data_IF_022336954823
#
_entry.id   IF_022336954823
#
_cell.length_a   1.000
_cell.length_b   1.000
_cell.length_c   1.000
_cell.angle_alpha   90.00
_cell.angle_beta   90.00
_cell.angle_gamma   90.00
#
_symmetry.space_group_name_H-M   'P 1'
#
loop_
_entity.id
_entity.type
_entity.pdbx_description
1 polymer ?
#
# COMPACT_ATOMS: atom_id res chain seq x y z
N UNK A 1 -7.31 -18.67 -25.63
CA UNK A 1 -7.12 -18.52 -24.36
C UNK A 1 -5.74 -18.08 -23.86
N UNK A 2 -5.54 -16.88 -23.78
CA UNK A 2 -3.96 -16.47 -23.67
C UNK A 2 -3.89 -16.52 -22.23
N UNK A 3 -2.63 -17.52 -21.71
CA UNK A 3 -2.28 -17.83 -20.32
C UNK A 3 -1.08 -16.23 -20.39
N UNK A 4 -1.43 -15.29 -19.42
CA UNK A 4 0.06 -14.14 -19.53
C UNK A 4 0.10 -14.81 -18.05
N UNK A 5 1.54 -15.29 -18.37
CA UNK A 5 2.71 -15.82 -16.86
C UNK A 5 2.54 -14.36 -16.97
N UNK A 6 2.43 -14.16 -15.93
CA UNK A 6 3.23 -13.18 -14.52
C UNK A 6 4.33 -13.70 -14.11
N UNK A 7 5.92 -13.73 -15.14
CA UNK A 7 6.95 -14.27 -14.51
C UNK A 7 6.75 -13.64 -12.65
N UNK A 8 7.10 -14.27 -12.47
CA UNK A 8 7.54 -13.88 -10.64
C UNK A 8 8.49 -13.18 -11.04
N UNK A 9 8.14 -11.88 -10.13
CA UNK A 9 9.32 -10.78 -10.25
C UNK A 9 10.68 -11.20 -9.81
N UNK A 10 11.80 -11.06 -10.17
CA UNK A 10 13.04 -11.33 -9.48
C UNK A 10 12.44 -10.20 -8.19
N UNK A 11 12.94 -11.04 -7.20
CA UNK A 11 13.31 -10.29 -5.67
C UNK A 11 14.10 -9.09 -6.14
N UNK A 12 14.34 -7.68 -5.57
CA UNK A 12 15.22 -7.09 -5.57
C UNK A 12 16.46 -7.27 -5.10
N UNK A 13 17.56 -8.04 -5.30
CA UNK A 13 18.53 -8.23 -4.49
C UNK A 13 18.88 -6.53 -4.21
N UNK A 14 19.05 -6.45 -2.81
CA UNK A 14 19.25 -5.07 -2.41
C UNK A 14 20.64 -4.91 -2.46
N UNK A 15 21.33 -4.23 -3.47
CA UNK A 15 22.67 -4.30 -3.63
C UNK A 15 23.13 -2.82 -3.20
N UNK A 16 22.09 -2.07 -2.34
CA UNK A 16 22.38 -0.91 -2.23
C UNK A 16 23.72 -0.74 -1.45
N UNK A 17 24.38 -1.53 -0.69
CA UNK A 17 25.54 -0.75 0.49
C UNK A 17 26.92 -0.65 -0.92
N UNK A 18 26.77 -1.55 -1.79
CA UNK A 18 27.96 -1.05 -3.30
C UNK A 18 27.43 -0.89 -4.48
N UNK A 19 26.25 0.04 -4.23
CA UNK A 19 26.27 0.72 -5.66
C UNK A 19 27.58 2.05 -5.62
N UNK A 20 27.82 1.63 -7.09
CA UNK A 20 28.71 2.85 -7.67
C UNK A 20 28.19 3.90 -7.85
N UNK A 21 28.61 4.94 -8.52
CA UNK A 21 28.28 6.48 -9.05
C UNK A 21 27.43 6.04 -10.10
N UNK A 22 25.85 6.89 -9.77
CA UNK A 22 25.33 6.53 -11.18
C UNK A 22 26.04 7.18 -12.21
N UNK A 23 26.78 7.82 -12.34
CA UNK A 23 27.63 8.40 -13.68
C UNK A 23 28.33 7.21 -14.35
N UNK A 24 28.73 6.34 -13.82
CA UNK A 24 29.01 4.83 -14.03
C UNK A 24 28.28 4.18 -14.95
N UNK A 25 27.30 4.62 -15.36
CA UNK A 25 26.15 3.78 -15.86
C UNK A 25 26.31 4.33 -17.07
N UNK A 26 27.52 3.78 -17.80
CA UNK A 26 26.93 4.12 -19.36
C UNK A 26 26.19 3.85 -20.44
N UNK A 27 26.00 2.14 -20.12
CA UNK A 27 25.22 0.91 -20.85
C UNK A 27 23.41 1.74 -20.16
N UNK A 28 22.70 1.99 -21.08
CA UNK A 28 21.26 2.41 -20.74
C UNK A 28 20.37 2.37 -22.20
N UNK A 29 19.62 2.20 -22.13
CA UNK A 29 18.20 2.03 -22.99
C UNK A 29 17.82 3.52 -22.91
N UNK A 30 17.77 4.16 -23.57
CA UNK A 30 16.37 5.62 -23.11
C UNK A 30 15.25 4.98 -23.53
N UNK A 31 14.54 5.25 -21.92
CA UNK A 31 13.08 5.44 -21.85
C UNK A 31 12.32 6.24 -22.52
N UNK A 32 11.29 5.71 -23.29
CA UNK A 32 10.56 6.85 -24.43
C UNK A 32 9.76 8.08 -23.66
N UNK A 33 9.47 9.13 -23.88
CA UNK A 33 9.21 10.40 -23.04
C UNK A 33 10.27 11.04 -21.98
N UNK A 34 11.26 9.96 -21.15
CA UNK A 34 11.96 10.71 -20.25
C UNK A 34 13.23 10.88 -20.72
N UNK A 35 13.97 11.72 -19.68
CA UNK A 35 15.64 12.36 -19.81
C UNK A 35 16.29 11.09 -19.84
N UNK A 36 17.71 11.42 -20.26
CA UNK A 36 18.54 10.31 -20.29
C UNK A 36 19.00 10.23 -18.87
N UNK A 37 18.98 11.13 -18.06
CA UNK A 37 19.67 11.05 -16.71
C UNK A 37 17.85 10.24 -16.14
N UNK A 38 16.72 10.83 -16.34
CA UNK A 38 15.88 9.88 -16.13
C UNK A 38 16.15 8.16 -16.07
N UNK A 39 16.52 8.28 -17.37
CA UNK A 39 16.98 6.87 -17.90
C UNK A 39 17.93 5.66 -17.20
N UNK A 40 18.85 6.44 -17.19
CA UNK A 40 19.84 6.13 -16.24
C UNK A 40 19.88 5.84 -15.30
N UNK A 41 19.27 6.53 -14.40
CA UNK A 41 18.58 6.43 -12.77
C UNK A 41 17.80 5.02 -12.61
N UNK A 42 16.59 5.40 -13.64
CA UNK A 42 15.80 3.95 -13.27
C UNK A 42 16.96 2.61 -13.74
N UNK A 43 17.59 2.54 -14.55
CA UNK A 43 18.58 1.53 -15.30
C UNK A 43 19.17 1.25 -13.49
N UNK A 44 19.58 2.11 -13.48
CA UNK A 44 20.82 2.05 -11.85
C UNK A 44 19.66 1.61 -10.73
N UNK A 45 18.74 1.84 -10.49
CA UNK A 45 17.82 0.99 -9.35
C UNK A 45 17.43 0.13 -9.75
N UNK A 46 17.39 -0.58 -10.90
CA UNK A 46 17.18 -2.05 -11.45
C UNK A 46 18.18 -2.94 -11.17
N UNK A 47 19.34 -2.03 -11.19
CA UNK A 47 20.54 -3.14 -11.10
C UNK A 47 21.06 -2.94 -9.39
N UNK A 48 20.37 -2.43 -9.06
CA UNK A 48 21.34 -2.34 -7.02
C UNK A 48 19.93 -2.09 -6.53
N UNK A 49 18.73 -2.17 -6.99
CA UNK A 49 17.61 -1.64 -5.90
C UNK A 49 17.71 -0.25 -5.57
N UNK A 50 16.01 0.08 -5.11
CA UNK A 50 15.78 1.43 -4.77
C UNK A 50 16.65 2.22 -3.96
N UNK A 51 16.86 1.53 -2.72
CA UNK A 51 17.52 1.62 -1.78
C UNK A 51 19.05 2.57 -1.48
N UNK A 52 19.75 2.37 -3.24
CA UNK A 52 20.79 2.76 -3.70
C UNK A 52 20.37 4.24 -4.15
N UNK A 53 18.90 4.55 -4.53
CA UNK A 53 18.83 6.04 -5.14
C UNK A 53 19.03 7.03 -3.63
N UNK A 54 19.25 6.73 -2.58
CA UNK A 54 18.55 7.19 -1.26
C UNK A 54 20.01 8.03 -1.17
N UNK A 55 21.43 7.71 -1.46
CA UNK A 55 22.40 8.36 -1.66
C UNK A 55 22.70 9.58 -2.68
N UNK A 56 21.85 9.42 -3.76
CA UNK A 56 21.68 10.07 -5.03
C UNK A 56 21.07 11.27 -4.73
N UNK A 57 20.08 11.23 -3.87
CA UNK A 57 19.49 12.53 -2.91
C UNK A 57 20.25 12.90 -2.15
N UNK A 58 20.98 12.18 -1.46
CA UNK A 58 21.79 12.96 -0.07
C UNK A 58 22.88 13.69 -1.04
N UNK A 59 23.41 13.37 -1.99
CA UNK A 59 24.84 13.83 -2.21
C UNK A 59 24.30 14.69 -3.48
N UNK A 60 22.36 15.34 -3.69
CA UNK A 60 21.74 16.18 -4.57
C UNK A 60 22.30 15.57 -6.17
N UNK A 61 22.87 14.72 -6.58
CA UNK A 61 22.50 14.41 -7.71
C UNK A 61 21.97 14.10 -8.75
N UNK A 62 20.93 13.97 -7.85
CA UNK A 62 19.10 13.96 -8.45
C UNK A 62 19.09 15.46 -8.82
N UNK A 63 19.09 16.34 -7.70
CA UNK A 63 18.50 17.75 -7.97
C UNK A 63 19.58 18.28 -8.99
N UNK A 64 20.79 18.24 -9.58
CA UNK A 64 21.74 18.83 -10.23
C UNK A 64 21.54 18.10 -11.38
N UNK A 65 20.86 17.04 -12.00
CA UNK A 65 20.58 16.40 -12.81
C UNK A 65 20.30 16.76 -13.64
N UNK A 66 19.76 16.34 -15.39
CA UNK A 66 19.36 17.09 -16.48
C UNK A 66 17.87 16.52 -16.54
N UNK A 67 17.49 16.03 -15.13
CA UNK A 67 16.05 15.56 -15.05
C UNK A 67 15.15 16.54 -15.01
N UNK A 68 13.56 16.58 -15.69
CA UNK A 68 12.76 17.17 -15.45
C UNK A 68 11.95 17.10 -13.72
N UNK A 69 11.78 18.10 -13.66
CA UNK A 69 10.83 18.21 -12.08
C UNK A 69 10.10 17.51 -11.71
N UNK A 70 9.23 17.19 -12.99
CA UNK A 70 8.20 15.81 -12.80
C UNK A 70 9.10 14.57 -12.85
N UNK A 71 9.93 14.78 -13.43
CA UNK A 71 10.81 13.16 -12.82
C UNK A 71 11.69 12.51 -11.70
N UNK A 72 12.02 14.12 -11.19
CA UNK A 72 12.42 14.10 -9.51
C UNK A 72 11.05 13.40 -9.05
N UNK A 73 10.47 14.48 -8.95
CA UNK A 73 9.05 13.92 -7.82
C UNK A 73 8.29 12.60 -8.12
N UNK A 74 8.20 12.06 -9.33
CA UNK A 74 7.84 10.64 -9.32
C UNK A 74 9.04 9.72 -8.80
N UNK A 75 10.01 10.05 -9.14
CA UNK A 75 11.20 9.25 -8.70
C UNK A 75 11.08 9.05 -6.64
N UNK A 76 11.04 10.21 -6.35
CA UNK A 76 11.20 10.55 -4.69
C UNK A 76 9.28 10.07 -4.40
N UNK A 77 8.26 10.09 -4.94
CA UNK A 77 6.91 9.27 -4.68
C UNK A 77 7.11 8.21 -4.91
N UNK A 78 7.53 7.27 -5.76
CA UNK A 78 7.73 5.70 -5.73
C UNK A 78 9.03 5.04 -4.82
N UNK A 79 9.94 6.05 -4.54
CA UNK A 79 10.73 5.48 -3.39
C UNK A 79 10.21 5.89 -1.82
N UNK A 80 8.79 6.49 -1.77
CA UNK A 80 8.25 6.95 -0.58
C UNK A 80 7.30 5.93 -0.70
N UNK A 81 6.80 4.58 -1.61
CA UNK A 81 5.82 3.84 -1.79
C UNK A 81 6.79 2.24 -1.42
N UNK A 82 7.56 2.43 -1.39
CA UNK A 82 8.49 1.14 -1.78
C UNK A 82 9.80 0.53 -0.42
N UNK A 83 10.56 2.10 -0.49
CA UNK A 83 11.50 1.80 0.43
C UNK A 83 10.96 1.77 2.22
N UNK A 84 11.70 0.96 2.85
CA UNK A 84 11.95 0.72 4.66
C UNK A 84 11.77 2.14 5.40
N UNK A 85 11.06 2.60 6.39
CA UNK A 85 11.43 4.13 7.46
C UNK A 85 12.81 4.81 7.27
N UNK A 86 13.60 3.56 7.35
CA UNK A 86 14.73 4.06 7.93
C UNK A 86 15.49 4.94 6.48
N UNK A 87 15.09 4.66 5.16
CA UNK A 87 15.38 5.01 3.85
C UNK A 87 14.74 6.23 3.86
N UNK A 88 13.20 6.53 3.78
CA UNK A 88 12.01 7.39 4.17
C UNK A 88 12.50 8.49 4.82
N UNK A 89 12.91 7.94 6.22
CA UNK A 89 13.88 9.09 6.94
C UNK A 89 14.84 10.03 6.51
N UNK A 90 15.78 9.54 5.81
CA UNK A 90 16.49 9.68 5.09
C UNK A 90 16.44 10.51 3.53
N UNK A 91 15.28 10.20 2.70
CA UNK A 91 14.78 10.70 1.70
C UNK A 91 14.04 11.93 2.38
N UNK A 92 13.51 12.25 3.44
CA UNK A 92 12.77 13.58 3.51
C UNK A 92 13.84 14.88 4.01
N UNK A 93 15.17 13.94 4.95
CA UNK A 93 16.29 15.16 5.50
C UNK A 93 17.03 15.35 4.08
N UNK A 94 17.46 14.89 3.07
CA UNK A 94 17.71 15.30 1.82
C UNK A 94 16.49 15.85 0.46
N UNK A 95 15.28 16.59 1.35
CA UNK A 95 14.68 17.25 0.46
C UNK A 95 13.31 16.99 -0.40
N UNK A 96 13.74 15.34 -0.36
CA UNK A 96 12.67 14.22 -1.13
C UNK A 96 11.27 14.00 -0.08
N UNK A 97 10.76 15.20 -0.14
CA UNK A 97 9.03 15.35 0.22
C UNK A 97 8.37 14.40 -0.37
N UNK A 98 7.40 13.29 -0.50
CA UNK A 98 6.13 12.96 -0.90
C UNK A 98 5.60 14.43 -1.73
N UNK A 99 5.02 14.31 -3.21
CA UNK A 99 4.70 15.59 -4.14
C UNK A 99 2.90 15.56 -3.90
N UNK A 100 2.86 14.27 -3.53
CA UNK A 100 1.02 13.81 -4.04
C UNK A 100 0.43 13.21 -2.28
N UNK A 101 -0.25 13.76 -1.97
CA UNK A 101 -0.95 12.84 -0.68
C UNK A 101 -1.29 11.90 -1.13
N UNK A 102 -1.46 11.64 -2.22
CA UNK A 102 -1.74 9.75 -2.52
C UNK A 102 -0.25 9.17 -2.27
N UNK A 103 0.76 9.51 -1.98
CA UNK A 103 1.72 8.53 -1.90
C UNK A 103 1.52 8.12 0.02
N UNK A 104 1.21 8.90 0.65
CA UNK A 104 0.97 9.00 1.79
C UNK A 104 0.19 7.95 2.38
N UNK A 105 -1.35 7.96 1.12
CA UNK A 105 -2.60 7.62 1.19
C UNK A 105 -2.32 5.72 0.77
N UNK A 106 -0.80 5.44 0.28
CA UNK A 106 -0.49 4.14 -0.72
C UNK A 106 0.68 3.92 0.42
N UNK A 107 0.85 4.01 1.53
CA UNK A 107 1.59 3.66 2.07
C UNK A 107 1.09 2.09 2.81
N UNK A 108 -0.39 2.02 2.52
CA UNK A 108 -0.92 0.43 2.79
C UNK A 108 -0.98 -0.20 1.60
N UNK A 109 0.32 -0.99 1.30
CA UNK A 109 0.19 -1.54 -0.10
C UNK A 109 0.90 -3.27 0.60
N UNK A 110 1.25 -3.80 -0.41
CA UNK A 110 1.34 -5.51 -1.18
C UNK A 110 3.00 -5.65 -1.02
N UNK A 111 3.55 -4.12 -1.30
CA UNK A 111 5.45 -4.33 -1.30
C UNK A 111 5.85 -4.52 -0.60
N UNK A 112 6.03 -4.27 0.79
CA UNK A 112 6.27 -4.24 2.48
C UNK A 112 6.10 -5.68 2.54
N UNK A 113 7.04 -6.54 2.57
CA UNK A 113 6.94 -8.17 3.03
C UNK A 113 7.87 -8.15 4.10
N UNK A 114 7.40 -9.16 4.82
CA UNK A 114 8.46 -10.42 6.08
C UNK A 114 9.24 -10.95 5.07
N UNK A 115 10.43 -11.90 6.02
CA UNK A 115 11.17 -12.91 5.61
C UNK A 115 9.88 -14.01 4.80
N UNK A 116 9.07 -14.03 5.76
CA UNK A 116 7.89 -15.38 4.97
C UNK A 116 6.77 -14.66 3.89
N UNK A 117 7.17 -13.79 3.63
CA UNK A 117 6.35 -13.20 2.21
C UNK A 117 5.19 -12.35 2.39
N UNK A 118 4.72 -12.43 4.11
CA UNK A 118 3.64 -12.11 4.62
C UNK A 118 3.93 -9.79 4.26
N UNK A 119 2.24 -9.20 4.30
CA UNK A 119 2.36 -8.15 4.24
C UNK A 119 3.51 -7.83 5.62
N UNK A 120 4.01 -6.71 5.57
CA UNK A 120 5.14 -6.05 6.95
C UNK A 120 4.23 -5.19 7.34
N UNK A 121 3.46 -5.59 8.30
CA UNK A 121 2.31 -4.63 9.07
C UNK A 121 3.03 -3.72 10.02
N UNK A 122 4.24 -4.33 10.71
CA UNK A 122 4.89 -2.94 11.87
C UNK A 122 5.35 -1.93 11.01
N UNK A 123 5.82 -2.34 9.44
CA UNK A 123 7.01 -1.07 8.69
C UNK A 123 5.60 -0.27 8.07
N UNK A 124 4.55 -0.92 7.86
CA UNK A 124 3.27 -0.08 7.32
C UNK A 124 2.86 0.92 8.72
N UNK A 125 2.80 0.18 9.40
CA UNK A 125 2.57 1.62 11.02
C UNK A 125 3.62 2.39 11.04
N UNK A 126 4.64 2.03 11.14
CA UNK A 126 5.80 2.69 11.27
C UNK A 126 6.30 3.93 10.46
N UNK A 127 5.99 3.68 9.32
CA UNK A 127 5.74 4.65 8.01
C UNK A 127 4.16 5.22 8.20
N UNK A 128 3.33 4.83 8.67
CA UNK A 128 1.44 5.54 8.55
C UNK A 128 2.08 6.27 9.83
N UNK A 129 2.69 6.73 11.26
CA UNK A 129 3.09 6.66 12.17
C UNK A 129 4.02 7.92 12.26
N UNK A 130 5.09 7.72 11.43
CA UNK A 130 6.29 8.86 10.86
C UNK A 130 5.25 9.57 10.32
N UNK A 131 4.93 9.61 9.11
CA UNK A 131 3.86 10.58 7.82
C UNK A 131 2.72 11.33 9.01
N UNK A 132 2.17 10.69 9.85
CA UNK A 132 1.63 11.41 11.13
C UNK A 132 2.35 12.67 11.66
N UNK A 133 3.10 12.35 12.28
CA UNK A 133 3.81 12.95 13.64
C UNK A 133 4.23 14.08 12.23
N UNK A 134 4.83 14.45 11.14
CA UNK A 134 5.04 15.37 9.85
C UNK A 134 3.94 16.08 9.61
N UNK A 135 2.60 15.70 9.98
CA UNK A 135 1.38 16.58 9.31
C UNK A 135 1.16 16.11 7.50
N UNK A 136 1.87 14.71 7.62
CA UNK A 136 1.99 14.65 5.92
C UNK A 136 0.75 13.50 5.55
N UNK A 137 0.60 12.98 7.10
CA UNK A 137 -0.07 11.81 6.20
C UNK A 137 -1.73 12.26 5.62
N UNK A 138 -2.15 11.47 4.71
CA UNK A 138 -3.51 11.29 4.26
C UNK A 138 -4.25 10.06 4.62
N UNK A 139 -5.30 10.55 5.35
CA UNK A 139 -6.20 9.23 5.57
C UNK A 139 -7.19 8.94 4.45
N UNK A 140 -7.54 10.26 4.09
CA UNK A 140 -9.02 10.02 2.95
C UNK A 140 -8.14 10.13 1.44
N UNK A 141 -8.60 9.64 0.59
CA UNK A 141 -8.74 9.75 -0.80
C UNK A 141 -10.27 10.19 -1.49
N UNK A 142 -9.98 11.04 -2.19
CA UNK A 142 -11.58 10.94 -3.27
C UNK A 142 -11.26 10.85 -4.99
N UNK A 143 -11.83 9.81 -5.05
CA UNK A 143 -12.02 8.98 -6.53
C UNK A 143 -13.33 9.93 -7.54
N UNK A 144 -12.77 9.52 -8.95
CA UNK A 144 -13.58 10.35 -9.57
C UNK A 144 -13.90 11.56 -9.42
N UNK A 145 -15.32 12.24 -10.32
CA UNK A 145 -15.32 14.03 -10.73
C UNK A 145 -16.77 13.95 -10.41
N UNK A 146 -16.52 15.46 -9.98
CA UNK A 146 -18.23 16.31 -9.73
C UNK A 146 -19.00 15.18 -8.77
N UNK A 147 -20.51 14.80 -9.26
CA UNK A 147 -21.35 14.38 -8.30
C UNK A 147 -21.03 12.61 -7.62
N UNK A 148 -20.26 12.03 -9.19
CA UNK A 148 -19.23 10.56 -8.67
C UNK A 148 -18.36 10.72 -7.86
N UNK A 149 -18.11 11.61 -7.17
CA UNK A 149 -17.07 12.22 -6.69
C UNK A 149 -17.15 11.03 -4.94
N UNK A 150 -16.23 10.06 -4.73
CA UNK A 150 -17.13 9.28 -3.95
C UNK A 150 -15.48 9.28 -2.50
N UNK A 151 -15.25 9.15 -1.46
CA UNK A 151 -13.96 9.96 -0.53
C UNK A 151 -14.04 8.69 0.19
N UNK A 152 -12.86 8.24 0.25
CA UNK A 152 -12.62 6.91 0.94
C UNK A 152 -11.41 6.66 1.87
N UNK A 153 -11.32 5.93 3.51
CA UNK A 153 -10.73 6.34 4.38
C UNK A 153 -9.70 4.94 4.43
N UNK A 154 -8.96 4.96 4.52
CA UNK A 154 -7.37 3.90 5.09
C UNK A 154 -8.06 2.72 5.12
N UNK A 155 -9.29 2.64 5.97
CA UNK A 155 -9.82 1.32 6.51
C UNK A 155 -10.07 -0.01 5.90
N UNK A 156 -10.62 0.38 4.78
CA UNK A 156 -10.98 -0.26 3.31
C UNK A 156 -9.85 -1.07 2.88
N UNK A 157 -8.53 -0.08 2.58
CA UNK A 157 -7.27 -1.19 2.50
C UNK A 157 -6.59 -1.91 3.38
N UNK A 158 -6.83 -1.33 4.80
CA UNK A 158 -6.50 -2.50 5.46
C UNK A 158 -7.66 -4.03 5.68
N UNK A 159 -8.62 -3.42 5.37
CA UNK A 159 -9.50 -5.15 5.27
C UNK A 159 -9.61 -5.39 4.20
N UNK A 160 -8.97 -4.93 2.96
CA UNK A 160 -8.95 -5.82 1.54
C UNK A 160 -7.65 -6.33 1.65
N UNK A 161 -6.38 -6.11 2.66
CA UNK A 161 -5.14 -6.72 2.74
C UNK A 161 -4.98 -8.02 3.67
N UNK A 162 -6.35 -8.05 4.23
CA UNK A 162 -6.55 -8.30 5.70
C UNK A 162 -5.31 -8.30 6.52
N UNK A 163 -4.80 -6.72 7.07
CA UNK A 163 -3.69 -6.25 7.95
C UNK A 163 -4.95 -5.97 9.42
N UNK A 164 -5.26 -7.06 10.50
CA UNK A 164 -6.00 -6.74 11.44
C UNK A 164 -4.69 -5.34 12.64
N UNK A 165 -3.47 -5.19 12.10
CA UNK A 165 -3.06 -4.16 13.46
C UNK A 165 -2.79 -3.13 12.65
N UNK A 166 -2.33 -2.69 11.61
CA UNK A 166 -2.74 -1.65 10.46
C UNK A 166 -4.42 -1.11 10.83
N UNK A 167 -5.28 -2.00 11.06
CA UNK A 167 -6.18 -1.48 11.15
C UNK A 167 -6.53 -0.82 12.54
N UNK A 168 -6.24 -1.24 13.11
CA UNK A 168 -6.29 -0.98 14.80
C UNK A 168 -5.66 0.63 14.99
N UNK A 169 -4.48 0.28 14.47
CA UNK A 169 -3.64 1.96 14.32
C UNK A 169 -4.23 2.70 13.44
N UNK A 170 -5.17 2.39 12.85
CA UNK A 170 -5.92 3.97 11.94
C UNK A 170 -7.17 3.85 12.61
N UNK A 171 -7.81 2.95 13.37
CA UNK A 171 -9.06 3.43 14.47
C UNK A 171 -8.26 4.02 15.66
N UNK A 172 -7.29 3.73 15.93
CA UNK A 172 -6.56 4.91 16.95
C UNK A 172 -6.24 6.06 16.97
N UNK A 173 -6.10 6.46 15.30
CA UNK A 173 -5.72 7.79 14.99
C UNK A 173 -6.95 8.17 14.44
N UNK A 174 -8.45 7.25 14.93
CA UNK A 174 -9.50 8.02 15.09
C UNK A 174 -10.39 8.23 13.43
N UNK A 175 -10.01 7.04 12.70
CA UNK A 175 -10.97 6.57 11.37
C UNK A 175 -11.89 6.14 12.24
N UNK A 176 -13.25 5.86 11.13
CA UNK A 176 -14.84 5.36 11.31
C UNK A 176 -14.86 4.58 10.41
N UNK A 177 -15.70 3.67 10.19
CA UNK A 177 -16.55 3.13 9.10
C UNK A 177 -16.91 4.13 8.38
N UNK A 178 -17.12 5.28 8.45
CA UNK A 178 -18.06 6.37 7.48
C UNK A 178 -16.49 6.57 6.45
N UNK A 179 -17.12 6.98 5.33
CA UNK A 179 -16.05 6.99 4.13
C UNK A 179 -15.20 6.03 4.03
N UNK A 180 -15.38 4.61 4.04
CA UNK A 180 -15.28 3.44 3.67
C UNK A 180 -15.81 3.11 2.06
N UNK A 181 -14.84 2.59 1.47
CA UNK A 181 -15.05 2.10 0.31
C UNK A 181 -15.83 0.77 0.17
N UNK A 182 -17.29 1.17 0.01
CA UNK A 182 -18.31 -0.37 0.45
C UNK A 182 -18.54 -0.64 1.96
N UNK A 183 -18.82 -1.77 2.13
CA UNK A 183 -18.75 -2.76 3.12
C UNK A 183 -17.67 -3.43 3.63
N UNK A 184 -16.75 -3.12 4.70
CA UNK A 184 -15.67 -3.37 4.92
C UNK A 184 -15.67 -5.26 4.65
N UNK A 185 -16.64 -5.48 5.52
CA UNK A 185 -16.59 -7.47 5.32
C UNK A 185 -16.49 -7.50 3.85
N UNK A 186 -17.34 -7.01 3.13
CA UNK A 186 -17.48 -7.41 1.56
C UNK A 186 -15.62 -7.38 1.15
N UNK A 187 -15.01 -6.23 1.71
CA UNK A 187 -14.47 -5.81 1.09
C UNK A 187 -12.93 -6.87 1.96
N UNK A 188 -13.04 -7.48 2.70
CA UNK A 188 -12.21 -8.10 3.53
C UNK A 188 -12.16 -9.38 2.72
N UNK A 189 -13.86 -9.95 2.48
CA UNK A 189 -13.74 -11.28 1.76
C UNK A 189 -13.49 -11.33 0.69
N UNK A 190 -13.19 -10.04 -0.23
CA UNK A 190 -12.71 -9.82 -1.99
C UNK A 190 -11.14 -10.31 -1.55
N UNK A 191 -10.30 -9.63 -0.33
CA UNK A 191 -8.90 -9.82 -0.45
C UNK A 191 -8.40 -10.62 -0.18
N UNK A 192 -8.63 -11.96 -0.76
CA UNK A 192 -7.84 -13.33 -1.14
C UNK A 192 -7.60 -13.95 0.16
N UNK A 193 -7.31 -13.66 1.58
CA UNK A 193 -7.17 -14.57 2.47
C UNK A 193 -8.03 -13.36 3.43
N UNK A 194 -9.29 -14.09 3.45
CA UNK A 194 -10.12 -13.90 4.47
C UNK A 194 -9.63 -14.64 6.10
N UNK A 195 -9.79 -13.67 7.40
CA UNK A 195 -9.10 -13.46 8.61
C UNK A 195 -9.88 -13.38 9.83
N UNK A 196 -10.09 -14.23 10.48
CA UNK A 196 -11.76 -14.41 11.24
C UNK A 196 -11.20 -13.21 12.62
N UNK A 197 -9.90 -13.03 13.02
CA UNK A 197 -9.93 -11.91 14.06
C UNK A 197 -10.31 -10.24 13.34
N UNK A 198 -9.73 -10.28 12.03
CA UNK A 198 -10.33 -9.03 11.21
C UNK A 198 -11.99 -8.70 10.97
N UNK A 199 -12.35 -9.80 10.83
CA UNK A 199 -13.78 -10.31 10.76
C UNK A 199 -14.91 -10.04 11.86
N UNK A 200 -14.39 -10.02 12.98
CA UNK A 200 -14.87 -9.84 13.99
C UNK A 200 -14.48 -8.65 14.29
N UNK A 201 -13.79 -7.95 14.36
CA UNK A 201 -13.47 -6.97 14.55
C UNK A 201 -14.18 -5.71 14.03
N UNK A 202 -14.64 -5.90 12.56
CA UNK A 202 -15.32 -5.05 11.73
C UNK A 202 -16.89 -5.53 11.79
N UNK A 203 -17.53 -6.51 12.48
CA UNK A 203 -18.31 -6.88 12.97
C UNK A 203 -18.62 -5.76 14.66
N UNK A 204 -17.56 -5.50 15.34
CA UNK A 204 -17.78 -5.20 16.29
C UNK A 204 -18.00 -3.75 16.32
N UNK A 205 -17.15 -2.83 15.21
CA UNK A 205 -17.73 -1.67 14.67
C UNK A 205 -18.99 -1.34 13.81
N UNK A 206 -20.04 -2.35 14.59
CA UNK A 206 -21.34 -2.16 13.81
C UNK A 206 -21.83 -2.35 12.35
N UNK A 207 -20.28 -2.70 11.51
CA UNK A 207 -20.81 -2.77 9.92
C UNK A 207 -21.31 -3.98 9.91
N UNK A 208 -22.40 -4.51 9.24
CA UNK A 208 -23.57 -5.34 9.34
C UNK A 208 -22.92 -6.14 7.92
N UNK A 209 -23.18 -7.51 8.24
CA UNK A 209 -23.27 -8.46 6.80
C UNK A 209 -24.53 -8.21 5.67
N UNK A 210 -24.04 -7.62 4.88
CA UNK A 210 -25.73 -8.05 3.82
C UNK A 210 -25.93 -9.34 2.82
N UNK A 211 -26.38 -8.70 1.63
CA UNK A 211 -26.94 -9.79 1.06
C UNK A 211 -25.39 -10.28 -0.22
N UNK A 212 -24.67 -9.24 -1.03
CA UNK A 212 -23.59 -9.45 -1.15
C UNK A 212 -22.48 -10.62 -0.24
N UNK A 213 -22.80 -9.80 1.15
CA UNK A 213 -21.52 -10.85 2.14
C UNK A 213 -22.00 -12.55 1.76
N UNK A 214 -23.41 -12.74 2.05
CA UNK A 214 -24.21 -14.01 1.61
C UNK A 214 -23.33 -14.77 0.16
N UNK A 215 -23.73 -13.38 -0.87
CA UNK A 215 -22.93 -14.02 -2.38
C UNK A 215 -21.20 -14.16 -2.17
N UNK A 216 -20.55 -13.46 -1.88
CA UNK A 216 -19.18 -13.73 -1.94
C UNK A 216 -18.98 -15.03 -0.65
N UNK A 217 -19.42 -15.29 -0.05
CA UNK A 217 -19.46 -16.62 1.19
C UNK A 217 -19.97 -17.74 0.14
N UNK A 218 -20.41 -17.46 -0.66
CA UNK A 218 -21.42 -18.58 -1.31
C UNK A 218 -20.09 -18.67 -2.38
N UNK A 219 -19.69 -18.01 -3.35
CA UNK A 219 -18.82 -17.94 -4.62
C UNK A 219 -17.57 -18.80 -4.01
N UNK A 220 -17.35 -18.23 -2.52
CA UNK A 220 -15.66 -18.69 -2.35
C UNK A 220 -15.58 -19.95 -1.25
N UNK A 221 -17.13 -20.72 -1.34
CA UNK A 221 -17.04 -21.44 -0.29
C UNK A 221 -16.64 -21.32 1.19
N UNK A 222 -17.03 -20.49 1.96
CA UNK A 222 -16.64 -20.05 3.00
C UNK A 222 -17.03 -21.49 3.58
N UNK A 223 -18.35 -22.46 3.71
CA UNK A 223 -18.46 -23.05 4.62
C UNK A 223 -17.16 -24.27 4.60
N UNK A 224 -16.41 -24.37 3.77
CA UNK A 224 -15.63 -25.23 3.32
C UNK A 224 -13.90 -24.63 3.67
N UNK A 225 -14.03 -23.62 3.13
CA UNK A 225 -12.80 -22.85 3.75
C UNK A 225 -12.53 -22.34 4.80
N UNK A 226 -13.59 -21.26 5.35
CA UNK A 226 -13.55 -20.58 6.37
C UNK A 226 -14.54 -21.44 7.09
N UNK A 227 -15.03 -22.26 7.65
CA UNK A 227 -15.91 -22.53 8.61
C UNK A 227 -16.13 -21.50 9.70
N UNK A 228 -15.27 -20.97 11.09
CA UNK A 228 -15.35 -20.38 11.86
C UNK A 228 -15.68 -18.81 11.58
N UNK A 229 -15.24 -18.46 9.99
CA UNK A 229 -16.01 -16.91 9.66
C UNK A 229 -17.50 -17.00 9.10
N UNK A 230 -17.91 -18.15 8.35
CA UNK A 230 -19.25 -18.90 7.76
C UNK A 230 -19.66 -18.46 9.38
N UNK A 231 -19.73 -19.66 10.38
CA UNK A 231 -20.33 -19.29 11.53
C UNK A 231 -20.45 -18.25 11.80
N UNK A 232 -19.80 -17.31 12.19
CA UNK A 232 -19.25 -16.25 13.25
C UNK A 232 -20.74 -15.25 12.38
N UNK A 233 -20.40 -15.34 10.66
CA UNK A 233 -21.42 -14.38 10.07
C UNK A 233 -22.77 -14.95 10.22
N UNK A 234 -23.16 -16.00 9.98
CA UNK A 234 -24.55 -16.72 10.07
C UNK A 234 -24.86 -15.82 11.65
N UNK A 235 -24.36 -16.46 12.86
CA UNK A 235 -24.39 -16.22 14.21
C UNK A 235 -25.28 -14.10 14.53
N UNK A 236 -24.20 -13.74 13.44
CA UNK A 236 -24.34 -12.16 13.58
C UNK A 236 -25.39 -11.61 12.69
N UNK A 237 -26.08 -12.87 12.21
CA UNK A 237 -27.56 -12.45 11.22
C UNK A 237 -28.47 -13.07 12.28
N UNK A 238 -28.26 -13.65 12.25
CA UNK A 238 -29.23 -14.41 13.85
C UNK A 238 -29.62 -13.94 14.54
N UNK A 239 -28.56 -13.07 15.04
CA UNK A 239 -28.85 -12.36 16.12
C UNK A 239 -29.36 -11.36 16.41
N UNK A 240 -29.24 -10.88 15.10
CA UNK A 240 -30.14 -9.69 14.45
C UNK A 240 -31.82 -9.35 14.41
N UNK A 241 -31.99 -10.57 14.08
CA UNK A 241 -33.23 -11.35 13.32
C UNK A 241 -34.01 -11.36 14.69
N UNK A 242 -33.23 -11.79 15.92
CA UNK A 242 -34.14 -11.96 17.11
C UNK A 242 -34.63 -10.55 18.08
N UNK A 243 -33.84 -9.33 17.16
CA UNK A 243 -33.58 -8.04 18.00
C UNK A 243 -35.04 -7.09 17.07
N UNK A 244 -35.92 -7.69 16.01
CA UNK A 244 -36.38 -6.51 15.40
C UNK A 244 -37.67 -7.49 15.75
#
# INVERSE_FOLDING_TARGET
MSMHCFANAPVPQNHATNAPSVKNIHDFKKIKGMTSDASRYYKFINIYGWSAIVQEFENKNIQSSKMKNKEIKKMCDTAHLILPLQDIKRLIAADCKPSSNDVTFNTINRILKNGDGSINEQEIIAKLEFYNALGLLKTHQTYGRGYRAETYNLLYKAAGFGLPDVFDYLLNIGLTVKYTDGNLVNTHFDGRSPQLALTQKILKLGVEPNASTITIMQQRNFKQHYPDIYQVILSNLEQKNRKL
#
